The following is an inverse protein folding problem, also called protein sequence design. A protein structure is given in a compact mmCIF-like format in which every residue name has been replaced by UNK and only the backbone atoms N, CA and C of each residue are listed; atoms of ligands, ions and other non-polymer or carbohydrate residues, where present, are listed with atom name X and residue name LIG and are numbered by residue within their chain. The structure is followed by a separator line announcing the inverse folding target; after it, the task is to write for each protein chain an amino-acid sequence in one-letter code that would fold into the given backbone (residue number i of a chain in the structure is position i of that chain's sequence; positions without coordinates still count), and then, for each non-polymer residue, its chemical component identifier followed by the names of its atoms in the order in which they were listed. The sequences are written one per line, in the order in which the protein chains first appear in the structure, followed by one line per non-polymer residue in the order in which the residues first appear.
data_IF_829115740149
#
_entry.id   IF_829115740149
#
_cell.length_a   1.000
_cell.length_b   1.000
_cell.length_c   1.000
_cell.angle_alpha   90.00
_cell.angle_beta   90.00
_cell.angle_gamma   90.00
#
_symmetry.space_group_name_H-M   'P 1'
#
loop_
_entity.id
_entity.type
_entity.pdbx_description
1 polymer ?
#
# COMPACT_ATOMS: atom_id res chain seq x y z
N UNK A 1 5.59 -7.40 -77.14
CA UNK A 1 3.53 -7.81 -77.16
C UNK A 1 3.69 -7.76 -75.11
N UNK A 2 2.94 -6.86 -75.01
CA UNK A 2 2.41 -6.50 -73.29
C UNK A 2 1.55 -7.94 -72.95
N UNK A 3 1.93 -8.44 -72.21
CA UNK A 3 0.44 -9.04 -71.30
C UNK A 3 -0.13 -8.61 -70.18
N UNK A 4 -1.69 -8.73 -70.17
CA UNK A 4 -2.51 -8.40 -68.75
C UNK A 4 -1.92 -8.04 -67.70
N UNK A 5 -1.89 -7.57 -66.16
CA UNK A 5 -2.12 -7.70 -65.17
C UNK A 5 -3.00 -7.98 -64.84
N UNK A 6 -3.63 -8.76 -63.98
CA UNK A 6 -4.78 -9.03 -63.21
C UNK A 6 -4.82 -8.68 -61.86
N UNK A 7 -5.74 -7.33 -61.46
CA UNK A 7 -5.71 -6.90 -60.19
C UNK A 7 -6.60 -7.97 -59.20
N UNK A 8 -6.22 -8.37 -58.18
CA UNK A 8 -6.74 -9.17 -57.57
C UNK A 8 -7.18 -8.17 -56.03
N UNK A 9 -7.94 -7.99 -56.16
CA UNK A 9 -9.54 -7.40 -55.01
C UNK A 9 -9.40 -7.90 -54.10
N UNK A 10 -8.48 -7.58 -52.74
CA UNK A 10 -9.23 -8.39 -51.67
C UNK A 10 -9.93 -7.61 -51.07
N UNK A 11 -11.47 -8.31 -50.58
CA UNK A 11 -12.20 -7.62 -49.82
C UNK A 11 -12.30 -7.75 -48.19
N UNK A 12 -11.87 -6.89 -47.75
CA UNK A 12 -11.48 -7.14 -46.41
C UNK A 12 -13.12 -7.12 -45.77
N UNK A 13 -13.45 -7.96 -45.46
CA UNK A 13 -14.94 -8.06 -44.50
C UNK A 13 -14.37 -7.21 -43.28
N UNK A 14 -14.88 -6.03 -42.63
CA UNK A 14 -14.64 -5.67 -41.46
C UNK A 14 -15.97 -5.81 -40.64
N UNK A 15 -15.10 -7.08 -39.89
CA UNK A 15 -16.41 -7.23 -38.73
C UNK A 15 -15.90 -6.16 -37.49
N UNK A 16 -17.22 -5.17 -37.33
CA UNK A 16 -17.11 -4.43 -36.45
C UNK A 16 -17.88 -4.70 -35.12
N UNK A 17 -16.55 -5.15 -34.22
CA UNK A 17 -17.03 -6.12 -32.92
C UNK A 17 -17.41 -4.84 -32.21
N UNK A 18 -18.47 -4.61 -31.96
CA UNK A 18 -19.14 -3.57 -30.93
C UNK A 18 -18.55 -3.98 -29.79
N UNK A 19 -17.85 -3.57 -29.46
CA UNK A 19 -17.33 -3.16 -27.88
C UNK A 19 -18.53 -2.22 -27.26
N UNK A 20 -19.27 -3.01 -26.08
CA UNK A 20 -20.30 -2.27 -25.19
C UNK A 20 -19.26 -2.02 -24.36
N UNK A 21 -18.66 -0.23 -24.34
CA UNK A 21 -18.08 0.58 -22.97
C UNK A 21 -19.10 -0.03 -21.88
N UNK A 22 -18.40 -0.71 -20.95
CA UNK A 22 -18.79 -0.90 -19.35
C UNK A 22 -17.81 0.45 -18.81
N UNK A 23 -19.24 1.11 -18.77
CA UNK A 23 -18.83 2.47 -17.68
C UNK A 23 -18.76 1.89 -16.49
N UNK A 24 -17.40 2.05 -16.18
CA UNK A 24 -16.96 1.86 -14.26
C UNK A 24 -16.85 2.92 -14.16
N UNK A 25 -18.02 3.62 -12.73
CA UNK A 25 -17.76 4.46 -11.57
C UNK A 25 -16.89 4.31 -10.55
N UNK A 26 -15.53 4.93 -10.81
CA UNK A 26 -15.46 5.10 -9.59
C UNK A 26 -13.47 4.97 -10.02
N UNK A 27 -13.01 5.44 -11.21
CA UNK A 27 -12.23 5.41 -12.10
C UNK A 27 -12.45 6.82 -12.80
N UNK A 28 -11.38 8.02 -13.26
CA UNK A 28 -11.85 8.71 -14.16
C UNK A 28 -13.12 8.33 -15.24
N UNK A 29 -14.04 9.29 -15.39
CA UNK A 29 -15.17 8.66 -15.66
C UNK A 29 -15.10 8.20 -17.20
N UNK A 30 -15.51 6.78 -17.69
CA UNK A 30 -15.14 5.95 -18.74
C UNK A 30 -13.83 5.15 -19.26
N UNK A 31 -13.41 5.13 -18.08
CA UNK A 31 -11.50 4.39 -18.48
C UNK A 31 -11.36 2.90 -17.93
N UNK A 32 -11.38 1.56 -18.72
CA UNK A 32 -11.37 0.56 -17.99
C UNK A 32 -9.73 0.81 -17.36
N UNK A 33 -9.68 0.14 -16.17
CA UNK A 33 -8.12 -0.01 -15.28
C UNK A 33 -7.11 -0.86 -16.73
N UNK A 34 -5.78 -0.26 -17.17
CA UNK A 34 -5.34 -1.10 -17.60
C UNK A 34 -3.79 -1.62 -17.11
N UNK A 35 -3.15 -2.64 -17.46
CA UNK A 35 -2.68 -3.61 -16.49
C UNK A 35 -0.96 -2.12 -17.42
N UNK A 36 0.08 -1.54 -16.78
CA UNK A 36 0.96 -0.54 -16.85
C UNK A 36 2.56 -1.51 -16.92
N UNK A 37 3.22 -1.47 -17.84
CA UNK A 37 4.15 -2.40 -18.63
C UNK A 37 5.69 -1.52 -17.47
N UNK A 38 6.20 -2.36 -16.96
CA UNK A 38 7.48 -1.52 -16.27
C UNK A 38 8.64 -1.31 -17.34
N UNK A 39 9.43 -0.18 -16.85
CA UNK A 39 10.43 -0.11 -17.47
C UNK A 39 11.65 -0.90 -17.66
N UNK A 40 12.49 -1.07 -18.34
CA UNK A 40 13.43 -1.23 -18.45
C UNK A 40 14.11 -1.17 -17.36
N UNK A 41 14.92 -2.16 -16.83
CA UNK A 41 15.58 -2.00 -15.59
C UNK A 41 16.40 -1.10 -15.31
N UNK A 42 17.36 -0.61 -16.20
CA UNK A 42 18.04 0.64 -16.56
C UNK A 42 17.39 1.81 -16.56
N UNK A 43 16.24 2.28 -16.19
CA UNK A 43 15.44 3.15 -16.55
C UNK A 43 14.77 3.14 -15.58
N UNK A 44 14.29 1.75 -14.52
CA UNK A 44 14.07 1.64 -13.20
C UNK A 44 15.00 2.27 -12.55
N UNK A 45 16.23 1.54 -12.60
CA UNK A 45 17.76 2.24 -11.71
C UNK A 45 17.91 4.15 -11.38
N UNK A 46 17.05 4.27 -12.86
CA UNK A 46 17.61 6.15 -13.07
C UNK A 46 16.25 6.50 -11.83
N UNK A 47 14.94 5.56 -12.29
CA UNK A 47 14.08 6.53 -11.23
C UNK A 47 14.07 6.46 -9.93
N UNK A 48 14.87 4.74 -9.41
CA UNK A 48 15.20 4.84 -7.86
C UNK A 48 16.28 5.79 -7.29
N UNK A 49 17.31 5.86 -8.44
CA UNK A 49 17.98 6.73 -7.47
C UNK A 49 18.07 8.31 -7.75
N UNK A 50 17.32 8.36 -8.54
CA UNK A 50 16.10 9.83 -8.68
C UNK A 50 15.64 10.09 -7.53
N UNK A 51 15.07 9.33 -7.03
CA UNK A 51 13.78 9.34 -5.99
C UNK A 51 15.10 9.52 -4.27
N UNK A 52 15.62 8.33 -4.86
CA UNK A 52 16.91 8.50 -3.52
C UNK A 52 17.67 9.73 -3.44
N UNK A 53 17.94 10.44 -4.45
CA UNK A 53 18.32 11.99 -4.22
C UNK A 53 17.33 12.94 -3.55
N UNK A 54 16.27 12.56 -4.03
CA UNK A 54 15.27 13.60 -3.85
C UNK A 54 15.36 13.94 -2.22
N UNK A 55 15.50 12.56 -2.04
CA UNK A 55 14.94 12.26 -0.27
C UNK A 55 16.34 12.53 0.25
N UNK A 56 17.16 12.51 0.09
CA UNK A 56 18.58 12.84 0.73
C UNK A 56 18.65 14.13 0.82
N UNK A 57 18.30 14.81 0.01
CA UNK A 57 18.15 16.67 0.16
C UNK A 57 17.20 16.79 1.06
N UNK A 58 16.31 15.99 1.72
CA UNK A 58 15.56 16.39 2.68
C UNK A 58 16.17 16.03 4.00
N UNK A 59 17.37 15.17 4.09
CA UNK A 59 17.72 15.14 5.56
C UNK A 59 17.65 16.27 6.39
N UNK A 60 18.87 17.48 5.55
CA UNK A 60 19.11 18.54 6.48
C UNK A 60 18.23 18.96 7.64
N UNK A 61 17.04 19.16 6.25
CA UNK A 61 15.68 19.94 6.64
C UNK A 61 15.36 19.42 8.20
N UNK A 62 15.01 17.58 7.56
CA UNK A 62 14.54 17.11 8.62
C UNK A 62 15.51 16.98 10.18
N UNK A 63 16.45 17.48 10.00
CA UNK A 63 17.72 17.38 11.46
C UNK A 63 17.46 18.70 11.78
N UNK A 64 17.24 20.16 11.36
CA UNK A 64 16.40 20.96 11.66
C UNK A 64 15.34 20.91 12.65
N UNK A 65 14.35 20.62 11.57
CA UNK A 65 12.72 20.52 12.04
C UNK A 65 12.84 19.83 13.30
N UNK A 66 13.37 18.66 13.69
CA UNK A 66 13.85 18.01 15.00
C UNK A 66 14.70 18.44 15.92
N UNK A 67 15.51 19.48 15.87
CA UNK A 67 16.66 19.94 16.68
C UNK A 67 17.66 19.10 16.66
N UNK A 68 18.03 18.75 15.75
CA UNK A 68 19.30 17.70 15.73
C UNK A 68 20.26 17.63 15.11
N UNK A 69 21.82 17.87 15.42
CA UNK A 69 22.80 18.74 14.61
C UNK A 69 23.33 17.40 13.60
N UNK A 70 23.29 16.19 13.87
CA UNK A 70 23.66 15.44 13.23
C UNK A 70 22.67 13.66 13.53
N UNK A 71 23.19 13.28 12.29
CA UNK A 71 22.51 11.66 12.37
C UNK A 71 23.05 11.02 11.81
N UNK A 72 23.39 9.53 12.66
CA UNK A 72 24.34 8.83 12.22
C UNK A 72 24.05 7.53 12.37
N UNK A 73 24.06 6.78 11.51
CA UNK A 73 23.53 5.20 10.84
C UNK A 73 25.15 4.12 10.25
N UNK A 74 24.94 3.35 11.06
CA UNK A 74 26.02 2.24 10.86
C UNK A 74 25.33 0.78 10.45
N UNK A 75 25.41 0.16 9.51
CA UNK A 75 24.98 -0.81 8.90
C UNK A 75 25.36 -1.80 8.29
N UNK A 76 25.39 -3.08 8.44
CA UNK A 76 26.12 -4.05 7.90
C UNK A 76 25.00 -5.02 7.18
N UNK A 77 25.71 -6.00 5.97
CA UNK A 77 25.40 -7.24 5.45
C UNK A 77 24.59 -8.07 6.12
N UNK A 78 23.06 -7.90 6.17
CA UNK A 78 22.06 -8.75 7.02
C UNK A 78 22.04 -7.92 8.80
N UNK A 79 22.47 -7.16 8.68
CA UNK A 79 22.14 -6.41 9.82
C UNK A 79 21.62 -4.37 9.26
N UNK A 80 20.93 -4.78 8.23
CA UNK A 80 20.66 -3.67 7.44
C UNK A 80 19.48 -2.10 8.56
N UNK A 81 20.41 -1.30 8.72
CA UNK A 81 19.24 -0.39 9.03
C UNK A 81 17.57 -0.19 8.05
N UNK A 82 16.19 -0.24 8.82
CA UNK A 82 15.15 0.25 8.15
C UNK A 82 15.64 1.25 6.88
N UNK A 83 16.00 2.90 7.39
CA UNK A 83 16.25 3.52 6.94
C UNK A 83 17.51 3.45 5.47
N UNK A 84 18.57 2.01 5.99
CA UNK A 84 19.61 1.85 4.58
C UNK A 84 18.72 1.59 3.64
N UNK A 85 17.64 1.05 3.56
CA UNK A 85 16.46 0.78 2.17
C UNK A 85 15.99 1.90 1.79
N UNK A 86 16.03 2.69 2.45
CA UNK A 86 15.19 4.21 1.51
C UNK A 86 16.29 5.13 1.09
N UNK A 87 17.70 4.73 1.21
CA UNK A 87 18.92 5.79 0.94
C UNK A 87 19.72 4.92 -0.13
N UNK A 88 19.76 3.88 -0.27
CA UNK A 88 20.65 3.01 -1.20
C UNK A 88 20.07 3.35 -2.10
N UNK A 89 21.49 3.03 -3.45
CA UNK A 89 21.50 3.12 -4.90
C UNK A 89 20.61 2.08 -5.31
N UNK A 90 20.11 2.19 -6.52
CA UNK A 90 19.26 1.02 -6.89
C UNK A 90 20.24 -0.61 -7.38
N UNK A 91 21.16 0.38 -7.35
CA UNK A 91 23.00 -1.30 -7.87
C UNK A 91 23.47 -1.55 -6.46
N UNK A 92 22.64 -0.59 -5.66
CA UNK A 92 23.52 -1.69 -3.85
C UNK A 92 22.00 -2.88 -3.86
N UNK A 93 22.83 -3.87 -3.46
CA UNK A 93 21.85 -4.67 -3.11
C UNK A 93 22.25 -5.33 -1.59
N UNK A 94 22.94 -4.76 -0.89
CA UNK A 94 23.09 -4.71 0.73
C UNK A 94 23.87 -3.41 0.90
N UNK A 95 23.80 -3.60 2.71
CA UNK A 95 25.04 -2.53 3.41
C UNK A 95 26.50 -3.35 3.20
N UNK A 96 27.00 -3.85 1.71
CA UNK A 96 28.28 -4.17 1.48
C UNK A 96 29.03 -4.31 3.14
N UNK A 97 30.08 -4.95 3.71
CA UNK A 97 31.22 -4.55 4.34
C UNK A 97 30.47 -4.00 5.93
N UNK A 98 30.76 -2.92 6.49
CA UNK A 98 29.98 -2.13 6.64
C UNK A 98 30.01 -0.97 6.48
N UNK A 99 28.16 -0.10 6.09
CA UNK A 99 27.78 1.13 5.58
C UNK A 99 27.83 1.87 6.33
N UNK A 100 28.24 3.04 6.33
CA UNK A 100 28.35 4.25 7.82
C UNK A 100 27.59 5.51 6.70
N UNK A 101 26.94 5.99 7.71
CA UNK A 101 26.37 7.40 6.91
C UNK A 101 26.79 8.34 8.22
N UNK A 102 26.60 9.71 7.63
CA UNK A 102 26.82 10.30 8.71
C UNK A 102 25.83 11.87 7.69
N UNK A 103 25.07 12.25 8.32
CA UNK A 103 23.94 13.36 7.68
C UNK A 103 24.15 14.98 8.85
N UNK A 104 24.27 15.84 8.33
CA UNK A 104 24.59 17.37 9.02
C UNK A 104 23.60 18.18 8.82
N UNK A 105 22.92 18.91 9.96
CA UNK A 105 21.70 19.78 9.81
C UNK A 105 22.55 21.11 9.34
N UNK A 106 23.76 21.46 10.13
CA UNK A 106 24.14 23.13 9.20
C UNK A 106 26.06 22.55 9.47
N UNK A 107 26.53 22.10 8.17
CA UNK A 107 28.28 22.06 7.89
C UNK A 107 28.79 23.42 8.29
N UNK A 108 29.85 23.33 9.13
CA UNK A 108 30.46 24.62 9.13
C UNK A 108 31.52 24.37 7.83
N UNK A 109 32.26 25.52 7.74
CA UNK A 109 33.21 26.11 7.04
C UNK A 109 32.98 25.39 5.65
N UNK A 110 31.73 25.42 4.97
CA UNK A 110 31.26 24.67 3.45
C UNK A 110 31.77 23.59 3.33
N UNK A 111 31.70 22.39 4.88
CA UNK A 111 32.03 21.04 4.54
C UNK A 111 30.48 20.11 4.01
N UNK A 112 30.94 19.41 3.08
CA UNK A 112 29.26 18.42 2.81
C UNK A 112 28.44 18.33 3.87
N UNK A 113 27.00 18.38 3.78
CA UNK A 113 26.03 17.45 4.57
C UNK A 113 25.85 16.26 4.93
N UNK A 114 26.41 15.21 4.22
CA UNK A 114 26.71 14.09 4.21
C UNK A 114 27.67 13.48 4.10
N UNK A 115 28.41 12.31 4.67
CA UNK A 115 29.43 11.51 4.74
C UNK A 115 29.14 10.02 4.21
N UNK A 116 29.63 9.10 3.21
CA UNK A 116 29.15 7.56 3.31
C UNK A 116 30.67 7.04 3.06
N UNK A 117 30.88 5.68 3.79
CA UNK A 117 31.34 4.63 3.83
C UNK A 117 31.12 3.38 3.58
N UNK A 118 31.56 2.94 2.92
CA UNK A 118 31.34 1.31 2.04
C UNK A 118 33.07 0.46 2.84
N UNK A 119 33.30 0.43 4.02
CA UNK A 119 34.47 -0.21 4.76
C UNK A 119 33.95 -0.90 6.08
N UNK A 120 34.94 -1.49 6.49
CA UNK A 120 34.95 -2.02 8.01
C UNK A 120 36.25 -2.24 8.73
N UNK A 121 37.37 -1.39 8.05
CA UNK A 121 38.46 -0.97 8.83
C UNK A 121 38.57 0.04 9.67
N UNK A 122 39.49 0.65 10.55
CA UNK A 122 39.54 1.41 11.77
C UNK A 122 39.51 2.85 10.69
N UNK A 123 39.54 2.70 8.95
CA UNK A 123 39.82 4.13 8.26
C UNK A 123 38.09 4.94 8.52
N UNK A 124 37.29 4.50 9.12
CA UNK A 124 35.88 4.80 8.82
C UNK A 124 36.07 5.61 10.21
N UNK A 125 36.06 4.60 11.34
CA UNK A 125 36.17 5.72 12.68
C UNK A 125 37.36 6.59 12.70
N UNK A 126 38.24 6.31 12.31
CA UNK A 126 39.02 7.70 12.34
C UNK A 126 38.52 9.04 11.55
N UNK A 127 38.33 8.59 10.30
CA UNK A 127 37.87 9.65 9.48
C UNK A 127 36.15 10.37 10.30
N UNK A 128 35.32 9.53 10.73
CA UNK A 128 34.46 9.69 11.38
C UNK A 128 34.63 10.95 12.78
N UNK A 129 36.01 10.29 13.43
CA UNK A 129 36.50 10.95 14.76
C UNK A 129 36.78 12.40 14.60
N UNK A 130 37.27 12.64 13.32
CA UNK A 130 38.14 13.70 12.88
C UNK A 130 37.07 14.71 12.19
N UNK A 131 36.23 14.38 11.66
CA UNK A 131 34.59 15.14 11.05
C UNK A 131 33.50 15.53 12.27
N UNK A 132 33.96 14.42 13.06
CA UNK A 132 32.90 15.22 14.39
C UNK A 132 33.99 15.73 15.52
N UNK A 133 34.95 15.84 15.48
CA UNK A 133 36.30 17.00 15.88
C UNK A 133 35.88 17.91 15.42
N UNK A 134 35.45 18.10 13.90
CA UNK A 134 35.50 19.44 13.00
C UNK A 134 33.96 20.32 13.18
N UNK A 135 32.81 19.34 13.29
CA UNK A 135 31.65 19.89 13.08
C UNK A 135 31.08 19.89 14.53
N UNK A 136 31.72 19.39 16.09
CA UNK A 136 31.26 19.63 16.88
C UNK A 136 30.01 19.60 17.19
N UNK A 137 29.34 18.61 16.43
CA UNK A 137 27.88 18.34 16.73
C UNK A 137 27.26 18.19 17.96
N UNK A 138 26.22 19.20 18.97
CA UNK A 138 25.79 18.63 20.40
C UNK A 138 25.24 17.74 20.06
N UNK A 139 24.32 17.19 19.39
CA UNK A 139 23.31 16.03 19.30
C UNK A 139 23.70 15.11 18.16
N UNK A 140 23.87 14.02 18.46
CA UNK A 140 24.01 12.56 17.14
C UNK A 140 22.89 11.68 17.32
N UNK A 141 21.62 11.90 16.57
CA UNK A 141 20.83 10.68 16.57
C UNK A 141 21.04 9.63 16.11
N UNK A 142 20.67 8.35 16.29
CA UNK A 142 21.06 6.76 16.02
C UNK A 142 19.27 6.25 16.60
N UNK A 143 19.31 5.27 15.48
CA UNK A 143 18.03 4.28 15.38
C UNK A 143 17.79 3.66 16.16
N UNK A 144 17.77 3.73 17.71
CA UNK A 144 17.73 2.87 18.48
C UNK A 144 16.55 2.76 19.27
N UNK A 145 15.29 3.45 18.65
CA UNK A 145 13.71 2.98 19.39
C UNK A 145 13.69 1.27 19.11
N UNK A 146 12.79 1.31 20.44
CA UNK A 146 12.55 -0.45 20.91
C UNK A 146 11.21 -0.95 20.10
N UNK A 147 10.32 0.46 19.68
CA UNK A 147 9.09 -0.31 19.40
C UNK A 147 8.65 0.31 17.87
N UNK A 148 9.50 1.26 17.78
CA UNK A 148 9.37 2.21 16.25
C UNK A 148 10.52 1.54 14.89
N UNK A 149 10.16 0.43 14.76
CA UNK A 149 10.89 -0.36 13.46
C UNK A 149 11.73 0.56 12.94
N UNK A 150 11.16 1.73 11.95
CA UNK A 150 11.60 2.41 11.30
C UNK A 150 12.52 3.38 11.52
N UNK A 151 12.84 3.58 13.11
CA UNK A 151 13.47 4.26 13.91
C UNK A 151 14.49 3.64 15.36
N UNK A 152 14.22 2.10 15.26
CA UNK A 152 14.85 1.15 16.10
C UNK A 152 16.14 0.20 14.75
N UNK A 153 16.42 0.69 13.74
CA UNK A 153 17.14 -0.30 13.01
C UNK A 153 18.61 -0.59 13.16
N UNK A 154 18.89 0.19 13.96
CA UNK A 154 20.76 0.25 14.09
C UNK A 154 20.23 -1.46 15.50
N UNK A 155 21.31 -2.16 14.56
CA UNK A 155 21.93 -3.51 15.05
C UNK A 155 22.43 -3.64 16.51
N UNK A 156 22.17 -3.97 17.58
CA UNK A 156 22.82 -3.44 19.13
C UNK A 156 24.31 -4.07 18.84
N UNK A 157 25.00 -4.79 17.88
CA UNK A 157 26.60 -5.24 17.75
C UNK A 157 26.57 -4.19 16.98
N UNK A 158 26.32 -3.21 16.20
CA UNK A 158 26.73 -2.16 15.76
C UNK A 158 26.47 -0.70 16.54
N UNK A 159 25.56 -0.83 17.24
CA UNK A 159 25.83 0.20 18.45
C UNK A 159 27.08 -0.25 19.04
N UNK A 160 27.38 -1.05 19.54
CA UNK A 160 28.57 -1.61 20.13
C UNK A 160 29.93 -0.96 19.22
N UNK A 161 29.71 -1.16 18.06
CA UNK A 161 30.99 -0.79 17.10
C UNK A 161 30.90 0.65 16.90
N UNK A 162 29.83 1.38 16.85
CA UNK A 162 29.66 2.85 16.77
C UNK A 162 30.11 3.18 17.89
N UNK A 163 29.61 3.27 19.49
CA UNK A 163 30.55 3.50 20.77
C UNK A 163 32.00 3.61 20.46
N UNK A 164 32.32 2.16 20.49
CA UNK A 164 33.93 2.09 20.55
C UNK A 164 34.72 2.78 19.44
N UNK A 165 34.31 2.82 18.13
CA UNK A 165 34.75 3.44 16.85
C UNK A 165 34.66 5.06 17.06
N UNK A 166 33.61 5.54 17.62
CA UNK A 166 34.10 7.32 17.63
C UNK A 166 34.46 7.74 18.88
N UNK A 167 34.39 6.37 20.24
CA UNK A 167 35.03 7.18 21.75
C UNK A 167 33.52 7.65 22.51
N UNK A 168 34.06 7.45 23.79
CA UNK A 168 33.39 7.59 24.61
C UNK A 168 33.07 8.90 24.94
N UNK A 169 33.58 9.62 24.28
CA UNK A 169 33.29 11.38 24.30
C UNK A 169 32.64 11.76 23.72
N UNK A 170 32.18 10.87 22.44
CA UNK A 170 30.81 11.08 21.98
C UNK A 170 29.34 10.56 22.17
N UNK A 171 29.81 9.43 23.28
CA UNK A 171 28.51 8.87 23.52
C UNK A 171 27.35 9.80 24.41
N UNK A 172 27.91 10.78 25.13
CA UNK A 172 27.12 11.68 26.10
C UNK A 172 25.99 12.59 24.80
N UNK A 173 26.42 12.60 23.82
CA UNK A 173 25.87 13.48 22.75
C UNK A 173 25.02 12.51 21.71
N UNK A 174 25.04 11.47 22.38
CA UNK A 174 23.90 10.40 21.10
C UNK A 174 21.92 11.12 21.87
N UNK A 175 21.52 10.92 21.11
CA UNK A 175 19.59 11.21 20.93
C UNK A 175 19.21 10.09 20.39
N UNK A 176 18.36 9.91 21.09
CA UNK A 176 16.64 9.27 20.41
C UNK A 176 15.81 9.95 19.77
N UNK A 177 15.52 10.65 18.42
CA UNK A 177 14.42 11.04 17.61
C UNK A 177 14.12 10.11 16.56
N UNK A 178 12.95 9.71 16.80
CA UNK A 178 12.54 8.61 16.15
C UNK A 178 11.56 9.52 14.75
N UNK A 179 11.30 10.24 15.41
CA UNK A 179 10.67 11.27 13.52
C UNK A 179 11.29 11.08 12.32
N UNK A 180 13.29 11.48 12.80
CA UNK A 180 13.81 11.46 11.74
C UNK A 180 14.02 9.92 10.96
N UNK A 181 13.81 8.83 11.66
CA UNK A 181 13.31 7.53 10.42
C UNK A 181 12.34 7.46 9.87
N UNK A 182 11.10 7.96 11.00
CA UNK A 182 9.84 7.79 10.45
C UNK A 182 9.12 8.25 9.16
N UNK A 183 9.80 9.83 9.39
CA UNK A 183 9.39 11.03 8.56
C UNK A 183 10.07 10.82 7.23
N UNK A 184 11.55 10.37 7.34
CA UNK A 184 11.88 9.91 5.72
C UNK A 184 11.97 9.01 5.52
N UNK A 185 11.31 7.66 5.71
CA UNK A 185 10.93 6.76 5.23
C UNK A 185 9.48 6.95 4.33
N UNK A 186 8.82 7.63 5.44
CA UNK A 186 7.34 7.77 5.49
C UNK A 186 7.07 8.65 3.80
N UNK A 187 8.17 10.14 4.05
CA UNK A 187 8.29 10.71 2.81
C UNK A 187 7.86 10.33 1.21
N UNK A 188 6.94 10.06 0.66
CA UNK A 188 6.63 9.82 -0.55
C UNK A 188 7.31 11.43 -1.63
N UNK A 189 8.40 11.49 -2.26
CA UNK A 189 8.09 12.50 -3.12
C UNK A 189 8.05 12.74 -4.10
N UNK A 190 7.40 13.57 -5.03
CA UNK A 190 6.65 14.35 -5.23
C UNK A 190 6.38 13.11 -6.79
N UNK A 191 7.68 12.87 -7.40
CA UNK A 191 8.24 12.16 -8.81
C UNK A 191 7.23 10.77 -8.34
N UNK A 192 7.70 10.44 -7.52
CA UNK A 192 7.03 9.09 -7.68
C UNK A 192 5.51 8.83 -7.77
N UNK A 193 4.32 9.77 -7.58
CA UNK A 193 2.99 9.43 -7.45
C UNK A 193 2.75 9.04 -8.96
N UNK A 194 3.62 9.69 -9.51
CA UNK A 194 2.92 9.14 -11.86
C UNK A 194 3.06 7.51 -11.75
N UNK A 195 4.02 7.39 -10.92
CA UNK A 195 4.18 5.66 -10.94
C UNK A 195 3.09 4.64 -10.12
N UNK A 196 3.08 5.60 -9.07
CA UNK A 196 2.09 4.72 -8.07
C UNK A 196 0.92 4.55 -8.37
N UNK A 197 0.72 5.96 -9.16
CA UNK A 197 -1.22 5.90 -9.91
C UNK A 197 -1.10 4.58 -10.78
N UNK A 198 0.08 4.36 -11.52
CA UNK A 198 -0.02 3.51 -12.51
C UNK A 198 0.40 2.21 -12.19
N UNK A 199 0.65 1.82 -11.00
CA UNK A 199 0.95 0.47 -10.11
C UNK A 199 -0.34 0.16 -9.37
N UNK A 200 -1.51 1.44 -9.50
CA UNK A 200 -2.62 1.41 -8.72
C UNK A 200 -3.64 1.07 -10.00
N UNK A 201 -3.67 1.75 -11.26
CA UNK A 201 -4.35 1.43 -12.40
C UNK A 201 -4.13 -0.29 -12.52
N UNK A 202 -2.46 -0.73 -12.18
CA UNK A 202 -2.15 -2.31 -12.79
C UNK A 202 -3.26 -3.07 -11.56
N UNK A 203 -2.85 -2.97 -10.00
CA UNK A 203 -3.79 -3.48 -9.39
C UNK A 203 -5.17 -3.62 -9.65
N UNK A 204 -5.76 -2.57 -9.87
CA UNK A 204 -7.14 -2.50 -10.07
C UNK A 204 -7.74 -3.54 -11.42
N UNK A 205 -6.80 -3.36 -12.86
CA UNK A 205 -7.15 -4.34 -14.09
C UNK A 205 -6.50 -5.79 -13.46
N UNK A 206 -6.04 -6.28 -12.36
CA UNK A 206 -5.96 -7.70 -12.06
C UNK A 206 -6.44 -8.12 -11.78
N UNK A 207 -7.40 -7.60 -10.66
CA UNK A 207 -8.79 -7.38 -9.96
C UNK A 207 -9.60 -7.43 -10.61
N UNK A 208 -10.07 -6.66 -11.73
CA UNK A 208 -10.82 -7.02 -13.07
C UNK A 208 -11.53 -8.19 -13.34
N UNK A 209 -10.03 -8.55 -13.97
CA UNK A 209 -10.14 -10.05 -15.03
C UNK A 209 -9.46 -10.76 -13.63
N UNK A 210 -9.55 -10.96 -12.65
CA UNK A 210 -9.46 -11.88 -11.69
C UNK A 210 -11.17 -12.12 -11.05
N UNK A 211 -11.69 -11.15 -11.26
CA UNK A 211 -13.43 -11.12 -10.70
C UNK A 211 -14.03 -11.10 -11.86
N UNK A 212 -13.60 -11.76 -12.58
CA UNK A 212 -14.57 -12.20 -14.28
C UNK A 212 -14.66 -13.18 -14.69
N UNK A 213 -15.43 -13.46 -15.44
CA UNK A 213 -16.08 -14.49 -15.78
C UNK A 213 -14.82 -15.75 -17.25
N UNK A 214 -13.72 -15.08 -17.22
CA UNK A 214 -12.30 -15.18 -17.64
C UNK A 214 -11.63 -15.84 -16.86
N UNK A 215 -12.04 -16.23 -15.61
CA UNK A 215 -11.13 -16.72 -14.22
C UNK A 215 -12.06 -17.49 -13.39
N UNK A 216 -13.00 -16.71 -12.93
CA UNK A 216 -14.41 -17.86 -12.02
C UNK A 216 -15.19 -18.38 -13.15
N UNK A 217 -15.01 -19.94 -12.94
CA UNK A 217 -16.51 -20.67 -12.79
C UNK A 217 -17.20 -21.18 -11.85
N UNK A 218 -18.81 -20.62 -11.61
CA UNK A 218 -19.35 -21.34 -10.56
C UNK A 218 -19.27 -22.37 -10.58
N UNK A 219 -19.51 -23.20 -9.08
CA UNK A 219 -19.43 -24.39 -8.69
C UNK A 219 -18.12 -25.17 -9.09
N UNK A 220 -16.86 -24.11 -9.41
CA UNK A 220 -15.94 -25.43 -9.81
C UNK A 220 -14.60 -24.49 -9.16
N UNK A 221 -14.56 -22.90 -9.56
CA UNK A 221 -13.65 -22.16 -9.12
C UNK A 221 -13.44 -22.06 -7.48
N UNK A 222 -12.45 -22.15 -7.21
CA UNK A 222 -12.12 -21.94 -5.51
C UNK A 222 -12.09 -20.31 -5.14
N UNK A 223 -11.65 -19.90 -4.10
CA UNK A 223 -10.81 -18.87 -3.39
C UNK A 223 -9.58 -18.95 -4.00
N UNK A 224 -9.11 -19.84 -3.47
CA UNK A 224 -7.43 -20.40 -3.76
C UNK A 224 -7.21 -20.41 -5.03
N UNK A 225 -8.19 -20.91 -5.91
CA UNK A 225 -7.81 -20.41 -7.35
C UNK A 225 -7.64 -19.25 -7.94
N UNK A 226 -8.26 -18.71 -7.54
CA UNK A 226 -8.29 -17.25 -7.22
C UNK A 226 -6.76 -16.31 -7.30
N UNK A 227 -6.85 -16.58 -6.20
CA UNK A 227 -5.53 -16.33 -5.20
C UNK A 227 -4.54 -16.87 -6.18
N UNK A 228 -3.82 -17.83 -6.23
CA UNK A 228 -2.74 -18.69 -7.12
C UNK A 228 -2.45 -17.95 -8.82
N UNK A 229 -4.13 -17.76 -9.08
CA UNK A 229 -4.35 -16.92 -10.57
C UNK A 229 -3.92 -15.23 -10.30
N UNK A 230 -4.18 -14.74 -9.44
CA UNK A 230 -3.77 -13.21 -9.00
C UNK A 230 -2.39 -13.92 -8.77
N UNK A 231 -1.90 -14.20 -8.13
CA UNK A 231 0.24 -14.32 -7.64
C UNK A 231 0.59 -14.55 -9.64
N UNK A 232 0.41 -15.58 -10.22
CA UNK A 232 0.89 -15.91 -11.49
C UNK A 232 0.64 -14.94 -12.52
N UNK A 233 -0.44 -14.26 -12.50
CA UNK A 233 -0.53 -12.99 -13.17
C UNK A 233 0.30 -11.69 -13.06
N UNK A 234 0.80 -11.51 -11.54
CA UNK A 234 1.33 -10.27 -11.14
C UNK A 234 3.03 -10.72 -11.80
N UNK A 235 3.56 -12.15 -11.45
CA UNK A 235 4.96 -12.86 -12.11
C UNK A 235 4.82 -12.68 -13.55
N UNK A 236 3.71 -12.82 -14.35
CA UNK A 236 3.68 -12.68 -16.19
C UNK A 236 4.04 -11.33 -16.34
N UNK A 237 3.52 -10.41 -15.53
CA UNK A 237 3.65 -9.01 -15.64
C UNK A 237 4.46 -7.98 -15.45
N UNK A 238 5.84 -8.94 -14.71
CA UNK A 238 7.03 -8.90 -14.15
C UNK A 238 7.20 -7.67 -12.40
N UNK A 239 5.80 -8.06 -12.09
CA UNK A 239 5.64 -7.31 -10.58
C UNK A 239 5.68 -8.30 -10.05
N UNK A 240 5.52 -7.74 -8.72
CA UNK A 240 5.75 -8.89 -7.31
C UNK A 240 4.62 -8.00 -6.49
N UNK A 241 4.78 -8.73 -5.38
CA UNK A 241 3.68 -8.35 -4.36
C UNK A 241 4.40 -8.62 -2.84
N UNK A 242 3.69 -7.74 -1.67
CA UNK A 242 4.69 -7.79 -0.40
C UNK A 242 3.68 -8.79 0.54
N UNK A 243 2.64 -8.92 -0.10
CA UNK A 243 1.82 -10.28 0.32
C UNK A 243 1.11 -11.14 0.06
N UNK A 244 0.50 -12.36 0.67
CA UNK A 244 -0.34 -13.13 -0.29
C UNK A 244 -1.32 -12.78 -0.77
N UNK A 245 -1.91 -12.37 -1.88
CA UNK A 245 -3.44 -12.06 -2.25
C UNK A 245 -4.28 -12.70 -1.40
N UNK A 246 -5.22 -12.47 -0.90
CA UNK A 246 -6.65 -13.37 -0.54
C UNK A 246 -8.07 -12.85 -0.86
N UNK A 247 -8.73 -14.00 -1.32
CA UNK A 247 -9.27 -14.00 -1.46
C UNK A 247 -11.02 -14.82 -0.68
N UNK A 248 -11.71 -14.13 -0.32
CA UNK A 248 -12.86 -14.42 0.62
C UNK A 248 -14.62 -14.89 0.43
N UNK A 249 -14.84 -15.52 0.35
CA UNK A 249 -16.84 -15.72 0.05
C UNK A 249 -17.41 -14.97 1.35
N UNK A 250 -17.62 -13.54 0.62
CA UNK A 250 -18.12 -12.95 2.29
C UNK A 250 -19.77 -13.55 2.87
N UNK A 251 -20.78 -13.66 1.58
CA UNK A 251 -21.41 -14.91 2.15
C UNK A 251 -21.57 -16.27 2.77
N UNK A 252 -20.20 -16.77 2.40
CA UNK A 252 -19.84 -17.92 3.31
C UNK A 252 -20.37 -17.73 4.86
N UNK A 253 -19.92 -18.73 5.54
CA UNK A 253 -20.13 -19.46 6.84
C UNK A 253 -18.78 -19.16 6.99
N UNK A 254 -18.52 -18.29 7.71
CA UNK A 254 -16.77 -17.90 8.59
C UNK A 254 -15.82 -16.61 8.49
N UNK A 255 -17.03 -15.57 7.66
CA UNK A 255 -16.57 -14.12 7.88
C UNK A 255 -16.96 -13.73 8.99
N UNK A 256 -15.80 -13.31 9.96
CA UNK A 256 -15.42 -12.90 11.15
C UNK A 256 -16.46 -11.90 11.32
N UNK A 257 -17.50 -11.23 12.50
CA UNK A 257 -18.28 -10.25 12.43
C UNK A 257 -17.66 -9.39 13.60
N UNK A 258 -17.82 -7.92 13.34
CA UNK A 258 -16.96 -6.77 14.02
C UNK A 258 -17.24 -7.03 15.81
N UNK A 259 -18.25 -7.82 16.40
CA UNK A 259 -18.16 -8.09 17.58
C UNK A 259 -16.96 -9.05 18.04
N UNK A 260 -16.78 -9.61 16.96
CA UNK A 260 -15.82 -10.96 17.56
C UNK A 260 -14.23 -10.41 17.61
N UNK A 261 -13.55 -10.38 19.14
CA UNK A 261 -12.35 -9.77 18.64
C UNK A 261 -11.34 -10.73 18.54
N UNK A 262 -11.45 -11.85 18.27
CA UNK A 262 -10.56 -12.68 18.04
C UNK A 262 -11.01 -13.15 16.51
N UNK A 263 -11.53 -12.19 15.98
CA UNK A 263 -11.50 -12.81 14.61
C UNK A 263 -10.70 -11.85 13.57
N UNK A 264 -9.61 -11.98 13.06
CA UNK A 264 -8.55 -12.10 12.42
C UNK A 264 -9.16 -12.02 10.84
N UNK A 265 -8.76 -10.77 9.70
CA UNK A 265 -9.52 -11.33 8.54
C UNK A 265 -7.97 -12.30 8.07
N UNK A 266 -7.21 -12.44 8.82
CA UNK A 266 -6.11 -13.45 8.31
C UNK A 266 -6.53 -15.20 8.96
N UNK A 267 -8.11 -14.91 9.52
CA UNK A 267 -7.95 -16.49 10.14
C UNK A 267 -8.20 -17.37 9.02
N UNK A 268 -7.31 -18.25 8.87
CA UNK A 268 -7.30 -19.31 7.46
C UNK A 268 -8.55 -20.29 7.78
N UNK A 269 -9.58 -19.87 6.81
CA UNK A 269 -10.03 -20.65 6.18
C UNK A 269 -11.30 -21.72 6.84
N UNK A 270 -12.54 -21.16 6.75
CA UNK A 270 -13.37 -21.79 6.55
C UNK A 270 -12.83 -23.07 5.12
N UNK A 271 -13.33 -24.35 5.11
CA UNK A 271 -12.66 -25.50 4.12
C UNK A 271 -12.87 -24.64 2.69
N UNK A 272 -12.07 -24.67 1.91
CA UNK A 272 -11.84 -23.94 0.77
C UNK A 272 -13.71 -25.08 -0.18
N UNK A 273 -14.51 -24.33 -0.61
CA UNK A 273 -15.77 -24.86 -1.38
C UNK A 273 -15.28 -23.58 -2.67
N UNK A 274 -16.12 -23.96 -4.13
CA UNK A 274 -16.52 -23.74 -4.86
C UNK A 274 -17.47 -21.87 -4.63
N UNK A 275 -16.80 -21.41 -5.34
CA UNK A 275 -17.53 -19.76 -5.63
C UNK A 275 -18.56 -20.78 -5.98
N UNK A 276 -20.14 -19.97 -5.51
CA UNK A 276 -21.13 -20.21 -6.20
C UNK A 276 -21.90 -18.82 -6.75
N UNK A 277 -22.89 -19.25 -7.55
CA UNK A 277 -23.85 -18.24 -8.12
C UNK A 277 -24.33 -17.81 -6.81
N UNK A 278 -24.47 -16.62 -6.78
CA UNK A 278 -25.21 -15.53 -5.41
C UNK A 278 -23.99 -14.90 -4.40
N UNK A 279 -22.46 -15.81 -5.01
CA UNK A 279 -22.06 -15.31 -3.68
C UNK A 279 -21.66 -14.02 -4.11
N UNK A 280 -21.32 -13.28 -2.45
CA UNK A 280 -20.15 -11.76 -2.60
C UNK A 280 -18.93 -12.73 -2.37
N UNK A 281 -18.30 -12.16 -3.05
CA UNK A 281 -16.69 -12.20 -2.64
C UNK A 281 -15.85 -11.01 -2.51
N UNK A 282 -14.54 -11.24 -2.12
CA UNK A 282 -13.80 -10.05 -2.04
C UNK A 282 -12.41 -10.24 -1.83
N UNK A 283 -11.95 -9.55 -2.32
CA UNK A 283 -9.96 -9.62 -2.35
C UNK A 283 -9.31 -7.94 -1.78
N UNK A 284 -8.21 -9.15 -0.59
CA UNK A 284 -7.15 -8.21 -0.59
C UNK A 284 -5.93 -8.31 -1.65
N UNK A 285 -5.39 -7.42 -1.93
CA UNK A 285 -4.53 -7.23 -3.05
C UNK A 285 -3.87 -5.84 -2.94
N UNK A 286 -2.47 -6.45 -3.44
CA UNK A 286 -1.24 -5.30 -3.85
C UNK A 286 -0.42 -5.90 -4.70
N UNK A 287 -0.02 -4.70 -5.85
CA UNK A 287 1.33 -5.11 -6.16
C UNK A 287 2.72 -4.23 -5.89
N UNK A 288 3.59 -4.45 -6.16
CA UNK A 288 5.00 -4.22 -5.75
C UNK A 288 6.20 -3.90 -7.33
N UNK A 289 6.37 -2.98 -7.06
CA UNK A 289 7.33 -2.26 -7.90
C UNK A 289 8.26 -1.19 -8.01
N UNK A 290 9.73 -0.55 -8.63
CA UNK A 290 10.11 0.30 -8.43
C UNK A 290 9.98 0.43 -6.85
N UNK A 291 10.51 -0.51 -5.78
CA UNK A 291 10.49 -0.05 -4.54
C UNK A 291 9.17 0.85 -3.93
N UNK A 292 8.24 0.25 -4.29
CA UNK A 292 6.57 0.98 -4.15
C UNK A 292 5.76 -0.29 -3.72
N UNK A 293 5.05 -0.07 -3.09
CA UNK A 293 4.37 -1.47 -2.64
C UNK A 293 2.09 -0.61 -2.56
N UNK A 294 1.54 -1.19 -3.27
CA UNK A 294 0.09 -0.48 -3.32
C UNK A 294 -0.77 -1.86 -2.67
N UNK A 295 -1.49 -1.06 -2.38
CA UNK A 295 -3.01 -1.83 -1.38
C UNK A 295 -4.27 -1.90 -1.81
N UNK A 296 -5.23 -2.52 -1.51
CA UNK A 296 -6.57 -2.23 -2.21
C UNK A 296 -7.49 -3.36 -2.12
N UNK A 297 -8.30 -2.87 -1.75
CA UNK A 297 -9.38 -4.31 -1.71
C UNK A 297 -10.63 -3.88 -2.51
N UNK A 298 -11.48 -5.19 -2.62
CA UNK A 298 -12.31 -5.08 -3.80
C UNK A 298 -13.47 -6.04 -3.75
N UNK A 299 -15.05 -6.26 -3.65
CA UNK A 299 -15.96 -6.93 -3.72
C UNK A 299 -16.46 -6.86 -5.24
N UNK A 300 -16.80 -8.34 -5.52
CA UNK A 300 -17.48 -8.67 -6.37
C UNK A 300 -18.93 -9.37 -6.36
N UNK A 301 -19.89 -9.51 -6.93
CA UNK A 301 -20.87 -10.57 -7.25
C UNK A 301 -20.83 -11.34 -8.02
N UNK A 302 -21.33 -13.10 -7.63
CA UNK A 302 -21.30 -13.46 -9.12
C UNK A 302 -22.57 -13.81 -9.44
N UNK A 303 -23.52 -13.42 -10.58
CA UNK A 303 -24.57 -13.49 -11.05
C UNK A 303 -24.95 -14.85 -11.14
N UNK A 304 -26.43 -14.99 -11.05
CA UNK A 304 -26.61 -16.32 -12.01
C UNK A 304 -26.62 -15.94 -13.24
N UNK A 305 -27.01 -17.18 -14.13
CA UNK A 305 -27.54 -17.04 -15.50
C UNK A 305 -28.40 -16.77 -15.82
N UNK A 306 -28.38 -15.44 -16.59
CA UNK A 306 -29.33 -14.67 -17.18
C UNK A 306 -29.55 -13.23 -16.37
N UNK A 307 -28.79 -13.42 -15.21
CA UNK A 307 -29.14 -12.13 -14.18
C UNK A 307 -27.90 -10.87 -15.18
N UNK A 308 -28.71 -9.84 -14.50
CA UNK A 308 -27.56 -8.33 -14.83
C UNK A 308 -27.67 -7.39 -13.90
N UNK A 309 -27.35 -6.66 -13.82
CA UNK A 309 -26.49 -5.61 -12.76
C UNK A 309 -27.94 -5.05 -12.03
N UNK A 310 -29.07 -5.41 -12.57
CA UNK A 310 -30.62 -4.74 -12.19
C UNK A 310 -31.14 -5.75 -11.04
N UNK A 311 -30.70 -6.89 -11.16
CA UNK A 311 -30.90 -7.98 -10.65
C UNK A 311 -29.93 -8.33 -9.28
N UNK A 312 -28.73 -7.59 -9.34
CA UNK A 312 -27.62 -7.17 -7.90
C UNK A 312 -28.95 -7.64 -6.33
N UNK A 313 -28.79 -8.22 -5.65
CA UNK A 313 -29.54 -7.61 -4.19
C UNK A 313 -29.15 -6.10 -3.36
N UNK A 314 -30.67 -5.58 -3.41
CA UNK A 314 -30.44 -4.08 -2.89
C UNK A 314 -29.22 -4.17 -1.76
N UNK A 315 -30.05 -5.16 -0.96
CA UNK A 315 -28.67 -4.82 0.56
C UNK A 315 -27.26 -5.04 -0.01
N UNK A 316 -26.82 -5.94 -1.20
CA UNK A 316 -25.53 -5.77 -0.97
C UNK A 316 -25.22 -4.22 -1.82
N UNK A 317 -25.39 -3.60 -2.60
CA UNK A 317 -25.13 -2.22 -2.98
C UNK A 317 -25.46 -1.52 -2.38
N UNK A 318 -26.27 -1.48 -1.00
CA UNK A 318 -26.62 -0.57 0.02
C UNK A 318 -25.09 -0.90 1.34
N UNK A 319 -24.72 -2.28 1.46
CA UNK A 319 -23.48 -2.23 2.04
C UNK A 319 -21.84 -2.08 2.16
N UNK A 320 -22.14 -2.00 0.26
CA UNK A 320 -21.03 -1.43 -0.66
C UNK A 320 -20.87 0.39 -0.23
N UNK A 321 -22.02 0.85 -0.62
CA UNK A 321 -22.55 2.00 0.19
C UNK A 321 -21.85 2.64 1.33
N UNK A 322 -22.53 1.66 2.15
CA UNK A 322 -21.85 1.81 3.26
C UNK A 322 -20.62 2.05 4.29
N UNK A 323 -20.09 0.59 3.74
CA UNK A 323 -18.36 1.02 4.03
C UNK A 323 -18.39 2.10 2.86
N UNK A 324 -17.99 2.66 1.66
CA UNK A 324 -17.92 3.74 1.22
C UNK A 324 -17.61 5.07 2.00
N UNK A 325 -18.80 5.40 2.53
CA UNK A 325 -18.92 6.28 3.37
C UNK A 325 -18.42 6.34 5.04
N UNK A 326 -17.90 4.94 5.51
CA UNK A 326 -17.18 5.18 6.17
C UNK A 326 -15.66 5.58 5.72
N UNK A 327 -15.09 4.95 4.81
CA UNK A 327 -14.03 5.34 4.04
C UNK A 327 -14.15 7.27 3.74
N UNK A 328 -15.22 7.96 3.20
CA UNK A 328 -15.73 9.29 3.56
C UNK A 328 -15.46 9.93 4.80
N UNK A 329 -16.37 9.03 5.76
CA UNK A 329 -15.56 10.09 7.39
C UNK A 329 -14.19 9.88 7.62
N UNK A 330 -13.34 8.12 7.65
CA UNK A 330 -11.96 8.40 7.74
C UNK A 330 -11.27 9.75 7.25
N UNK A 331 -11.14 9.89 6.25
CA UNK A 331 -10.55 10.84 4.67
C UNK A 331 -10.48 11.98 5.35
N UNK A 332 -12.15 12.18 5.78
CA UNK A 332 -12.37 13.64 5.94
C UNK A 332 -12.23 14.05 7.59
N UNK A 333 -11.54 13.21 8.82
CA UNK A 333 -11.30 13.36 9.72
C UNK A 333 -9.64 13.43 9.96
N UNK A 334 -8.86 12.85 8.64
CA UNK A 334 -7.17 12.58 8.24
C UNK A 334 -7.26 14.05 8.23
N UNK A 335 -6.55 15.06 9.37
CA UNK A 335 -5.95 16.01 9.31
C UNK A 335 -4.53 16.28 9.79
N UNK A 336 -3.89 16.78 8.17
CA UNK A 336 -2.04 16.62 8.97
C UNK A 336 -2.09 17.53 10.28
N UNK A 337 -0.85 16.13 10.73
CA UNK A 337 -0.63 17.39 12.24
C UNK A 337 -1.59 16.21 13.40
N UNK A 338 -2.60 15.50 13.02
CA UNK A 338 -3.34 14.82 14.33
C UNK A 338 -2.77 13.55 14.49
N UNK A 339 -3.01 13.17 15.65
CA UNK A 339 -1.92 11.56 15.81
C UNK A 339 -3.25 10.42 15.54
N UNK A 340 -2.71 9.17 14.96
CA UNK A 340 -3.89 8.66 14.59
C UNK A 340 -5.12 7.92 15.60
N UNK A 341 -4.32 8.30 17.23
CA UNK A 341 -5.14 8.08 17.76
C UNK A 341 -6.45 8.44 17.98
N UNK A 342 -6.49 10.45 17.46
CA UNK A 342 -7.29 11.42 17.31
C UNK A 342 -8.30 11.33 15.91
N UNK A 343 -7.28 10.98 15.60
CA UNK A 343 -8.00 10.40 13.75
C UNK A 343 -9.35 9.46 14.09
N UNK A 344 -8.86 8.34 14.61
CA UNK A 344 -9.65 6.91 15.18
C UNK A 344 -10.58 7.64 15.73
N UNK A 345 -10.50 8.10 16.54
CA UNK A 345 -11.34 8.70 17.81
C UNK A 345 -12.10 9.41 17.20
N UNK A 346 -12.14 10.48 16.72
CA UNK A 346 -13.34 11.29 15.92
C UNK A 346 -14.05 10.29 14.70
N UNK A 347 -13.31 9.30 14.05
CA UNK A 347 -14.19 8.74 13.20
C UNK A 347 -14.62 8.05 13.49
N UNK A 348 -14.37 7.06 14.70
CA UNK A 348 -15.71 6.20 15.72
C UNK A 348 -16.98 6.82 15.96
N UNK A 349 -16.25 8.27 16.68
CA UNK A 349 -17.44 8.79 17.04
C UNK A 349 -18.86 9.12 16.07
N UNK A 350 -18.27 9.58 14.56
CA UNK A 350 -18.85 9.76 13.69
C UNK A 350 -19.33 8.90 12.83
N UNK A 351 -19.13 7.43 12.82
CA UNK A 351 -19.39 6.88 12.09
C UNK A 351 -20.73 5.87 13.02
N UNK A 352 -20.38 5.81 14.41
CA UNK A 352 -21.70 5.47 15.67
C UNK A 352 -22.65 6.48 15.31
N UNK A 353 -22.35 8.27 15.28
CA UNK A 353 -23.64 9.04 15.17
C UNK A 353 -24.54 8.63 13.86
N UNK A 354 -23.65 8.23 12.98
CA UNK A 354 -24.43 7.69 11.62
C UNK A 354 -24.83 6.11 11.75
N UNK A 355 -25.07 5.65 12.79
CA UNK A 355 -25.29 3.90 12.71
C UNK A 355 -24.41 3.24 11.91
N UNK A 356 -23.29 3.57 11.75
CA UNK A 356 -22.64 2.23 11.30
C UNK A 356 -21.81 1.62 12.03
N UNK A 357 -21.91 0.33 12.14
CA UNK A 357 -21.12 -0.71 12.37
C UNK A 357 -19.91 -1.07 11.85
N UNK A 358 -18.63 -1.00 11.97
CA UNK A 358 -17.55 -1.57 11.73
C UNK A 358 -15.82 -1.53 12.46
N UNK A 359 -15.19 -1.61 11.71
CA UNK A 359 -13.76 -1.55 12.42
C UNK A 359 -12.93 -0.59 11.30
N UNK A 360 -12.22 -0.03 11.51
CA UNK A 360 -11.38 1.21 10.90
C UNK A 360 -9.96 0.36 11.29
N UNK A 361 -8.99 0.49 10.60
CA UNK A 361 -7.31 -0.38 10.81
C UNK A 361 -6.56 0.35 9.16
N UNK A 362 -6.47 1.40 9.40
CA UNK A 362 -5.80 2.31 8.46
C UNK A 362 -4.34 2.57 8.24
N UNK A 363 -3.82 2.33 7.34
CA UNK A 363 -1.97 2.32 7.98
C UNK A 363 -0.92 3.27 6.57
N UNK A 364 -0.25 4.10 7.03
CA UNK A 364 0.51 4.57 6.09
C UNK A 364 0.90 3.44 5.10
N UNK A 365 1.09 3.38 3.63
CA UNK A 365 1.42 2.81 2.29
C UNK A 365 2.61 3.50 1.67
N UNK A 366 3.27 2.56 0.95
CA UNK A 366 4.19 3.23 -0.11
C UNK A 366 5.85 2.48 -0.19
N UNK A 367 6.90 2.92 0.19
CA UNK A 367 7.96 2.09 0.19
C UNK A 367 8.13 1.06 0.89
N UNK A 368 6.90 0.68 2.05
CA UNK A 368 6.66 -0.53 2.37
C UNK A 368 5.14 -0.73 2.36
N UNK A 369 4.85 -2.10 2.66
CA UNK A 369 3.16 -2.45 2.35
C UNK A 369 2.43 -1.84 3.64
N UNK A 370 2.83 -2.09 4.73
CA UNK A 370 2.34 -1.33 6.25
C UNK A 370 4.05 -0.91 6.49
N UNK A 371 3.87 1.02 6.04
CA UNK A 371 4.97 1.90 5.69
C UNK A 371 4.67 3.03 7.25
N UNK A 372 5.92 3.36 7.25
CA UNK A 372 6.27 4.51 8.22
C UNK A 372 5.28 5.52 8.66
N UNK A 373 4.07 5.76 9.49
CA UNK A 373 3.64 6.89 9.77
C UNK A 373 2.56 6.16 10.78
N UNK A 374 1.70 7.01 11.43
CA UNK A 374 0.85 6.87 12.37
C UNK A 374 -0.07 5.62 11.85
N UNK A 375 -0.85 4.92 12.61
CA UNK A 375 -1.51 3.91 12.43
C UNK A 375 -3.19 4.33 12.53
N UNK A 376 -3.92 3.98 12.34
CA UNK A 376 -5.61 4.59 12.78
C UNK A 376 -6.06 3.43 12.73
N UNK A 377 -6.57 2.71 14.02
CA UNK A 377 -6.94 1.84 14.74
C UNK A 377 -6.17 0.61 14.06
N UNK A 378 -6.76 -0.82 14.40
CA UNK A 378 -5.96 -2.26 14.09
C UNK A 378 -7.35 -2.96 14.70
N UNK A 379 -7.39 -4.31 13.55
CA UNK A 379 -7.99 -5.05 13.84
C UNK A 379 -8.92 -5.48 15.35
N UNK A 380 -7.54 -5.24 16.34
CA UNK A 380 -8.09 -5.69 17.53
C UNK A 380 -8.10 -4.25 18.37
N UNK A 381 -7.76 -3.43 17.70
CA UNK A 381 -7.54 -2.12 18.60
C UNK A 381 -8.34 -0.85 18.30
N UNK A 382 -10.07 -1.21 18.65
CA UNK A 382 -10.53 0.54 17.97
C UNK A 382 -10.60 1.33 19.22
N UNK A 383 -9.95 1.25 20.38
CA UNK A 383 -10.00 2.25 20.96
C UNK A 383 -8.84 3.39 20.91
N UNK A 384 -7.33 2.61 20.98
CA UNK A 384 -6.02 3.40 21.28
C UNK A 384 -5.56 2.14 20.82
N UNK A 385 -4.13 3.03 19.56
CA UNK A 385 -2.95 2.29 19.34
C UNK A 385 -2.30 2.90 19.68
N UNK A 386 -1.62 1.77 20.87
CA UNK A 386 -0.36 2.83 21.40
C UNK A 386 0.88 3.03 20.53
N UNK A 387 1.68 3.78 20.74
CA UNK A 387 3.39 4.11 20.27
C UNK A 387 2.95 4.47 18.94
N UNK A 388 2.79 3.40 18.28
CA UNK A 388 2.29 4.04 16.33
C UNK A 388 0.65 5.21 16.11
N UNK A 389 -0.33 4.88 17.26
CA UNK A 389 -1.01 5.81 16.89
C UNK A 389 -0.80 7.12 17.48
N UNK A 390 -0.07 7.17 18.43
CA UNK A 390 0.28 8.40 19.17
C UNK A 390 1.36 9.50 18.02
N UNK A 391 2.14 8.62 17.30
CA UNK A 391 2.53 9.21 15.80
C UNK A 391 1.73 10.87 15.01
N UNK A 392 2.35 11.49 14.74
CA UNK A 392 1.32 12.77 13.68
C UNK A 392 0.98 11.97 12.41
N UNK A 393 -0.19 11.95 11.83
CA UNK A 393 -0.48 12.02 10.32
C UNK A 393 0.54 13.17 9.43
N UNK A 394 1.71 12.82 8.67
CA UNK A 394 2.44 12.98 7.91
C UNK A 394 1.54 13.96 6.74
N UNK A 395 2.06 14.79 6.01
CA UNK A 395 1.59 15.58 4.15
C UNK A 395 1.90 14.54 3.17
N UNK A 396 3.29 14.18 3.67
CA UNK A 396 3.44 13.62 2.38
C UNK A 396 3.60 12.55 2.18
N UNK A 397 2.31 11.28 3.07
CA UNK A 397 2.85 10.06 3.34
C UNK A 397 1.64 9.63 2.64
N UNK A 398 1.62 8.59 1.74
CA UNK A 398 0.43 7.77 1.45
C UNK A 398 -0.40 6.89 2.25
N UNK A 399 -1.37 6.48 2.23
CA UNK A 399 -2.63 6.27 3.68
C UNK A 399 -3.39 5.20 2.57
N UNK A 400 -3.47 3.47 3.23
CA UNK A 400 -4.52 3.01 2.81
C UNK A 400 -5.86 3.38 4.00
N UNK A 401 -6.90 3.54 3.08
CA UNK A 401 -7.90 3.84 4.14
C UNK A 401 -8.51 2.66 4.26
N UNK A 402 -8.11 1.86 5.12
CA UNK A 402 -8.66 0.60 5.25
C UNK A 402 -9.47 -0.04 6.63
N UNK A 403 -10.79 -0.59 5.99
CA UNK A 403 -11.84 -0.82 7.03
C UNK A 403 -13.04 -1.66 6.99
N UNK A 404 -13.66 -1.74 7.43
CA UNK A 404 -15.32 -2.70 7.03
C UNK A 404 -16.07 -2.29 7.46
N UNK A 405 -17.53 -2.26 7.01
CA UNK A 405 -18.87 -2.00 7.56
C UNK A 405 -19.76 -2.92 7.69
N UNK A 406 -20.47 -2.81 8.48
CA UNK A 406 -21.24 -4.22 8.73
C UNK A 406 -22.87 -4.01 7.84
N UNK A 407 -23.51 -4.53 7.25
CA UNK A 407 -25.19 -4.19 6.66
C UNK A 407 -25.80 -5.64 6.75
N UNK A 408 -27.04 -5.29 7.45
CA UNK A 408 -27.75 -6.45 7.03
C UNK A 408 -28.37 -6.48 5.54
N UNK A 409 -28.66 -7.51 5.16
CA UNK A 409 -29.06 -8.05 3.72
C UNK A 409 -29.80 -8.58 3.59
N UNK A 410 -31.25 -8.29 3.49
CA UNK A 410 -32.47 -8.29 3.65
C UNK A 410 -32.61 -9.94 2.62
N UNK A 411 -32.61 -9.35 1.56
CA UNK A 411 -32.90 -10.94 0.85
C UNK A 411 -31.66 -12.57 1.05
N UNK A 412 -30.59 -11.84 2.29
CA UNK A 412 -30.04 -12.95 2.75
C UNK A 412 -30.08 -13.33 4.09
N UNK A 413 -31.05 -12.24 4.67
CA UNK A 413 -32.01 -12.64 6.08
C UNK A 413 -30.48 -12.68 6.70
N UNK A 414 -29.44 -11.67 6.44
CA UNK A 414 -28.54 -12.00 7.42
C UNK A 414 -27.42 -10.29 7.42
N UNK A 415 -26.79 -10.33 8.27
CA UNK A 415 -25.50 -9.58 8.34
C UNK A 415 -24.59 -9.58 7.55
N UNK A 416 -23.84 -9.14 6.84
CA UNK A 416 -22.71 -9.06 5.91
C UNK A 416 -21.22 -7.90 6.40
N UNK A 417 -20.17 -8.50 6.36
CA UNK A 417 -19.23 -7.65 6.56
C UNK A 417 -18.65 -7.53 5.05
N UNK A 418 -18.41 -5.97 5.11
CA UNK A 418 -18.15 -5.36 3.63
C UNK A 418 -16.59 -4.59 3.90
N UNK A 419 -16.10 -5.27 4.07
CA UNK A 419 -14.50 -4.68 3.91
C UNK A 419 -14.05 -3.86 2.42
N UNK A 420 -13.77 -2.55 2.45
CA UNK A 420 -12.79 -1.99 1.58
C UNK A 420 -11.13 -1.20 1.97
N UNK A 421 -11.22 -1.13 1.07
CA UNK A 421 -9.09 -0.62 1.29
C UNK A 421 -9.11 0.27 -0.11
N UNK A 422 -9.02 1.32 -0.21
CA UNK A 422 -7.68 2.39 -1.18
C UNK A 422 -6.92 3.36 -0.74
N UNK A 423 -5.82 3.42 -1.68
CA UNK A 423 -4.64 4.56 -1.48
C UNK A 423 -5.19 6.12 -1.80
N UNK A 424 -4.80 6.66 -0.62
CA UNK A 424 -5.11 8.07 -0.87
C UNK A 424 -3.58 8.95 -0.64
N UNK A 425 -3.10 9.68 -1.42
CA UNK A 425 -2.08 10.90 -0.96
C UNK A 425 -2.91 12.06 -0.84
N UNK A 426 -1.57 13.13 -0.11
CA UNK A 426 -1.98 14.39 -0.24
C UNK A 426 -1.98 15.17 -0.85
N UNK A 427 -2.79 15.90 -1.57
CA UNK A 427 -2.51 17.08 -2.77
C UNK A 427 -2.53 18.10 -2.41
N UNK A 428 -1.51 19.37 -3.14
CA UNK A 428 -0.93 20.12 -2.17
C UNK A 428 -2.30 21.36 -2.74
N UNK A 429 -2.49 21.04 -4.28
CA UNK A 429 -3.08 22.00 -5.06
C UNK A 429 -4.71 21.88 -4.71
N UNK A 430 -5.16 21.13 -3.92
CA UNK A 430 -6.90 20.79 -3.85
C UNK A 430 -6.41 20.98 -1.94
N UNK A 431 -5.26 20.99 -1.10
CA UNK A 431 -5.34 20.93 0.50
C UNK A 431 -6.33 19.88 1.31
N UNK A 432 -6.16 18.94 0.52
CA UNK A 432 -6.90 17.51 0.58
C UNK A 432 -6.70 16.59 0.21
N UNK A 433 -7.05 15.28 0.92
CA UNK A 433 -6.68 13.56 0.26
C UNK A 433 -7.13 13.45 -0.55
N UNK A 434 -6.50 13.06 -1.35
CA UNK A 434 -6.92 12.48 -2.92
C UNK A 434 -6.79 11.03 -3.23
N UNK A 435 -7.92 10.26 -3.81
CA UNK A 435 -7.81 8.80 -3.86
C UNK A 435 -6.44 8.97 -5.08
N UNK A 436 -5.72 7.55 -4.83
CA UNK A 436 -4.42 7.45 -5.93
C UNK A 436 -4.49 7.33 -7.36
N UNK A 437 -6.10 6.66 -7.39
CA UNK A 437 -6.19 6.11 -8.80
C UNK A 437 -7.72 5.70 -8.66
N UNK A 438 -8.59 5.61 -7.83
CA UNK A 438 -10.18 5.78 -7.66
C UNK A 438 -10.23 4.82 -5.98
N UNK A 439 -11.71 5.20 -6.36
CA UNK A 439 -12.58 4.16 -5.24
C UNK A 439 -13.58 3.14 -6.04
N UNK A 440 -13.60 2.18 -5.63
CA UNK A 440 -14.56 0.94 -5.45
C UNK A 440 -15.86 1.93 -5.51
N UNK A 441 -17.16 2.01 -6.67
CA UNK A 441 -17.93 2.73 -5.89
C UNK A 441 -19.73 1.86 -6.50
N UNK A 442 -19.47 0.53 -7.02
CA UNK A 442 -20.23 -0.52 -7.53
C UNK A 442 -19.30 -1.83 -7.75
N UNK A 443 -20.11 -3.16 -7.42
CA UNK A 443 -19.43 -4.82 -7.23
C UNK A 443 -19.20 -4.69 -8.99
N UNK A 444 -18.31 -5.50 -8.84
CA UNK A 444 -17.81 -6.30 -9.81
C UNK A 444 -18.12 -7.51 -9.77
N UNK A 445 -19.06 -7.57 -11.30
CA UNK A 445 -20.12 -8.66 -11.64
C UNK A 445 -19.06 -10.09 -12.24
N UNK A 446 -19.20 -11.11 -11.85
CA UNK A 446 -18.66 -12.09 -12.38
C UNK A 446 -20.37 -12.69 -12.92
N UNK A 447 -20.38 -12.29 -14.75
CA UNK A 447 -21.02 -12.99 -15.48
C UNK A 447 -20.76 -14.57 -16.22
N UNK A 448 -21.60 -15.00 -15.85
CA UNK A 448 -21.43 -16.36 -16.80
C UNK A 448 -22.30 -16.35 -17.58
N UNK A 449 -21.80 -16.59 -18.66
CA UNK A 449 -22.78 -17.28 -20.29
C UNK A 449 -23.52 -18.21 -19.55
N UNK A 450 -25.28 -17.58 -20.44
CA UNK A 450 -26.71 -18.64 -20.06
C UNK A 450 -26.24 -19.54 -20.77
N UNK A 451 -26.62 -20.75 -20.10
CA UNK A 451 -26.30 -21.86 -20.60
C UNK A 451 -27.75 -22.31 -20.43
N UNK A 452 -28.08 -23.33 -21.59
CA UNK A 452 -29.30 -23.62 -21.87
C UNK A 452 -29.62 -24.20 -21.71
N UNK A 453 -30.64 -24.17 -20.73
CA UNK A 453 -31.82 -24.97 -20.06
C UNK A 453 -31.62 -24.90 -18.45
N UNK A 454 -30.70 -23.93 -18.25
CA UNK A 454 -30.59 -23.70 -16.47
C UNK A 454 -31.92 -22.50 -16.41
N UNK A 455 -33.24 -22.90 -15.78
CA UNK A 455 -34.00 -22.09 -15.28
C UNK A 455 -33.38 -21.29 -14.03
N UNK A 456 -33.55 -20.27 -13.71
CA UNK A 456 -33.51 -19.46 -12.63
C UNK A 456 -34.28 -19.93 -11.10
N UNK A 457 -33.70 -20.20 -10.14
CA UNK A 457 -34.25 -21.02 -9.16
C UNK A 457 -35.40 -19.88 -8.37
N UNK A 458 -36.74 -20.56 -8.75
CA UNK A 458 -37.64 -19.98 -8.45
C UNK A 458 -37.18 -19.93 -6.69
N UNK A 459 -37.68 -18.47 -6.35
CA UNK A 459 -37.45 -18.26 -4.78
C UNK A 459 -38.27 -19.50 -3.63
N UNK A 460 -37.46 -19.55 -3.11
CA UNK A 460 -37.73 -20.47 -1.93
C UNK A 460 -38.42 -19.41 -0.18
#
# INVERSE_FOLDING_TARGET
MRGPIVLLTYLLNSWTVCATVRAHVGTAPGKTPQVQALPSLREQAKLLDGWTEERKALIPGLLRKYGVDAWLMSQREYAEDTVFWALKEATQFSARRRTTHLFLADPVDGAPSSYSWIENTEVVWTELRQILATQQPRSIALNTHSEIAFSGGLHAGELDAVVKGVGEEWKDRFVLEPMLGVELVATMVKSRLPWYQKMMETAWAIIEEGFSEKTIVPGKSTSWDIEWWMREKIQSLNYTTWFQPSVFILTGKGFPAADDPSASMDDPRAPDRPIEYGDLIHTDFGVSALGLNTDTQHIGYVLYPGETEADVPKGMIEGLKKVNRLQDIVKSNMKVGMTGNEILKASIEQMRSEGIQGKIYCHATGEWGHSAGTVIGMTNLQDKVPVLGDLPLLRNTYYSIELFAEHFVPERNRTIVFPQEEDVYWDDATNSWQWVYGRQEELLLIRTPAVDGMEAPTEL
#
